data_IF_082751877773
#
_entry.id   IF_082751877773
#
_cell.length_a   1.000
_cell.length_b   1.000
_cell.length_c   1.000
_cell.angle_alpha   90.00
_cell.angle_beta   90.00
_cell.angle_gamma   90.00
#
_symmetry.space_group_name_H-M   'P 1'
#
loop_
_entity.id
_entity.type
_entity.pdbx_description
1 polymer ?
#
# COMPACT_ATOMS: atom_id res chain seq x y z
N UNK A 1 5.78 -26.73 1.11
CA UNK A 1 6.68 -25.21 1.80
C UNK A 1 6.07 -24.34 1.13
N UNK A 2 5.88 -22.82 1.79
CA UNK A 2 5.68 -21.66 0.99
C UNK A 2 7.37 -21.13 0.74
N UNK A 3 7.63 -21.11 -0.26
CA UNK A 3 8.74 -20.01 -0.71
C UNK A 3 8.96 -18.85 -0.73
N UNK A 4 7.71 -17.71 -0.84
CA UNK A 4 7.83 -16.61 -0.71
C UNK A 4 9.33 -15.95 0.25
N UNK A 5 9.62 -15.09 -0.06
CA UNK A 5 10.46 -14.55 0.83
C UNK A 5 9.70 -14.02 2.10
N UNK A 6 10.22 -13.84 3.01
CA UNK A 6 10.31 -13.78 4.96
C UNK A 6 9.91 -12.23 4.94
N UNK A 7 10.83 -11.61 3.95
CA UNK A 7 10.76 -9.80 4.20
C UNK A 7 10.34 -9.57 2.90
N UNK A 8 9.00 -9.01 3.11
CA UNK A 8 8.54 -8.23 1.58
C UNK A 8 9.17 -6.96 1.58
N UNK A 9 9.74 -6.17 2.66
CA UNK A 9 10.72 -4.73 2.26
C UNK A 9 11.86 -4.90 2.72
N UNK A 10 12.98 -5.24 1.15
CA UNK A 10 14.11 -5.30 1.62
C UNK A 10 14.82 -3.58 1.88
N UNK A 11 15.91 -4.47 2.79
CA UNK A 11 16.61 -3.16 2.79
C UNK A 11 17.23 -2.26 1.65
N UNK A 12 16.61 -1.05 1.42
CA UNK A 12 17.39 -0.07 0.68
C UNK A 12 16.08 -0.15 -0.36
N UNK A 13 15.06 -0.35 -0.20
CA UNK A 13 13.99 -0.79 -1.24
C UNK A 13 12.77 0.76 -1.22
N UNK A 14 12.31 0.72 -2.28
CA UNK A 14 11.18 2.47 -2.01
C UNK A 14 10.60 1.96 -0.67
N UNK A 15 10.21 1.09 -0.20
CA UNK A 15 8.70 1.22 1.11
C UNK A 15 9.71 0.92 2.04
N UNK A 16 11.03 0.80 2.27
CA UNK A 16 12.15 0.87 2.96
C UNK A 16 12.21 2.62 3.37
N UNK A 17 12.78 2.99 1.80
CA UNK A 17 13.44 4.57 1.88
C UNK A 17 12.12 5.45 2.57
N UNK A 18 10.83 4.88 2.16
CA UNK A 18 9.97 5.60 2.68
C UNK A 18 9.23 5.63 4.31
N UNK A 19 9.57 4.57 4.62
CA UNK A 19 9.47 4.36 5.82
C UNK A 19 8.18 3.72 6.29
N UNK A 20 7.47 2.87 5.59
CA UNK A 20 6.06 2.31 5.82
C UNK A 20 6.58 1.41 6.53
N UNK A 21 5.88 0.92 8.04
CA UNK A 21 5.78 0.12 8.66
C UNK A 21 4.28 -0.24 9.26
N UNK A 22 3.77 -1.10 10.29
CA UNK A 22 2.64 -1.28 10.83
C UNK A 22 2.06 -2.49 9.84
N UNK A 23 2.22 -3.02 9.17
CA UNK A 23 1.59 -3.81 8.08
C UNK A 23 0.49 -5.04 8.67
N UNK A 24 -0.63 -4.71 8.80
CA UNK A 24 -1.26 -6.33 9.18
C UNK A 24 -2.12 -6.59 8.25
N UNK A 25 -2.54 -7.52 7.88
CA UNK A 25 -3.79 -8.23 6.91
C UNK A 25 -4.87 -9.01 7.53
N UNK A 26 -5.61 -9.29 7.46
CA UNK A 26 -7.19 -10.14 8.70
C UNK A 26 -6.99 -11.44 7.72
N UNK A 27 -6.57 -11.38 6.27
CA UNK A 27 -6.16 -12.73 5.03
C UNK A 27 -7.39 -12.56 4.59
N UNK A 28 -8.54 -11.69 4.04
CA UNK A 28 -9.26 -12.12 3.79
C UNK A 28 -10.03 -10.52 2.65
N UNK A 29 -10.12 -9.30 3.69
CA UNK A 29 -10.46 -8.24 2.70
C UNK A 29 -10.07 -6.65 3.51
N UNK A 30 -9.53 -6.96 4.75
CA UNK A 30 -9.51 -5.10 5.41
C UNK A 30 -7.67 -5.68 5.82
N UNK A 31 -6.65 -4.89 5.00
CA UNK A 31 -5.36 -4.64 5.17
C UNK A 31 -5.18 -2.80 5.87
N UNK A 32 -3.88 -2.70 6.54
CA UNK A 32 -3.32 -2.05 7.54
C UNK A 32 -2.54 -1.37 7.12
N UNK A 33 -1.78 -0.79 6.99
CA UNK A 33 -0.35 0.28 7.29
C UNK A 33 -0.09 1.83 7.94
N UNK A 34 0.96 1.94 8.09
CA UNK A 34 1.07 3.83 8.33
C UNK A 34 2.51 3.56 8.13
N UNK A 35 2.81 5.31 7.67
CA UNK A 35 4.01 5.98 7.34
C UNK A 35 3.88 7.10 8.24
N UNK A 36 4.81 7.06 8.36
CA UNK A 36 5.72 7.92 9.66
C UNK A 36 6.07 9.40 8.70
N UNK A 37 5.78 10.36 8.62
CA UNK A 37 5.98 11.89 8.29
C UNK A 37 7.35 12.02 8.22
N UNK A 38 8.46 11.98 7.19
CA UNK A 38 9.36 12.35 7.31
C UNK A 38 10.01 13.38 6.22
N UNK A 39 10.74 14.23 6.17
CA UNK A 39 11.69 14.67 5.03
C UNK A 39 11.73 14.17 3.47
N UNK A 40 11.75 12.91 3.61
CA UNK A 40 12.24 11.99 2.45
C UNK A 40 11.34 11.94 2.24
N UNK A 41 9.93 12.31 2.16
CA UNK A 41 8.36 11.82 1.80
C UNK A 41 7.65 13.23 1.41
N UNK A 42 8.82 14.79 1.85
CA UNK A 42 8.33 15.51 1.52
C UNK A 42 8.33 16.29 -0.03
N UNK A 43 7.10 16.69 -0.62
CA UNK A 43 8.00 17.66 -1.65
C UNK A 43 7.81 19.08 -1.33
N UNK A 44 8.51 19.99 -2.21
CA UNK A 44 9.14 21.26 -1.86
C UNK A 44 8.47 21.71 -0.82
N UNK A 45 6.93 21.85 -1.59
CA UNK A 45 6.59 22.73 0.06
C UNK A 45 6.20 22.23 1.71
N UNK A 46 6.78 21.73 1.70
CA UNK A 46 6.66 21.28 3.16
C UNK A 46 5.74 19.84 3.29
N UNK A 47 5.01 19.45 2.29
CA UNK A 47 3.87 18.89 2.86
C UNK A 47 4.50 17.08 2.14
N UNK A 48 3.29 16.39 2.48
CA UNK A 48 3.80 14.94 2.01
C UNK A 48 3.54 14.70 0.42
N UNK A 49 4.28 14.54 -0.32
CA UNK A 49 4.13 14.09 -1.59
C UNK A 49 3.36 13.24 -2.00
N UNK A 50 2.49 13.67 -3.21
CA UNK A 50 0.78 12.56 -3.34
C UNK A 50 1.42 11.65 -4.11
N UNK A 51 2.60 11.27 -4.62
CA UNK A 51 3.70 10.08 -4.91
C UNK A 51 4.40 9.36 -3.71
N UNK A 52 3.74 9.64 -2.69
CA UNK A 52 4.09 8.59 -1.43
C UNK A 52 2.87 8.52 -0.44
N UNK A 53 1.57 9.11 -0.90
CA UNK A 53 0.34 8.52 -0.35
C UNK A 53 0.17 7.10 -1.29
N UNK A 54 0.08 7.66 -2.50
CA UNK A 54 0.24 6.17 -3.51
C UNK A 54 0.54 5.30 -3.73
N UNK A 55 2.38 5.57 -3.29
CA UNK A 55 2.92 4.50 -3.24
C UNK A 55 2.68 3.52 -1.87
N UNK A 56 1.91 4.26 -0.67
CA UNK A 56 1.56 2.97 0.59
C UNK A 56 0.68 2.83 0.29
N UNK A 57 -0.92 3.14 -0.51
CA UNK A 57 -1.61 2.52 -1.27
C UNK A 57 -0.94 1.12 -1.62
N UNK A 58 -0.93 1.27 -2.72
CA UNK A 58 -0.22 0.70 -3.55
C UNK A 58 0.88 -0.37 -3.04
N UNK A 59 1.64 -0.22 -2.27
CA UNK A 59 2.49 -1.82 -1.47
C UNK A 59 1.97 -2.20 -0.32
N UNK A 60 0.91 -1.31 0.01
CA UNK A 60 -0.24 -2.51 1.42
C UNK A 60 -1.09 -3.27 0.18
N UNK A 61 -1.48 -2.86 -0.36
CA UNK A 61 -2.16 -3.75 -1.63
C UNK A 61 -1.72 -5.13 -1.97
N UNK A 62 -1.17 -4.54 -2.83
CA UNK A 62 0.03 -5.45 -3.11
C UNK A 62 0.89 -6.85 -2.57
N UNK A 63 0.90 -6.91 -1.12
CA UNK A 63 1.63 -6.95 -0.03
C UNK A 63 0.14 -8.05 0.14
N UNK A 64 -1.05 -7.84 0.57
CA UNK A 64 -2.17 -7.89 0.90
C UNK A 64 -2.21 -9.19 -0.12
N UNK A 65 -2.64 -8.68 -1.50
CA UNK A 65 -2.92 -9.42 -2.71
C UNK A 65 -2.10 -10.76 -2.36
N UNK A 66 -0.37 -10.37 -2.78
CA UNK A 66 0.42 -11.74 -2.80
C UNK A 66 0.35 -12.47 -1.93
N UNK A 67 -0.18 -12.23 -0.07
CA UNK A 67 -0.05 -13.50 0.62
C UNK A 67 -1.55 -13.90 0.97
N UNK A 68 -2.76 -13.68 0.27
CA UNK A 68 -3.80 -14.32 -0.55
C UNK A 68 -4.01 -15.02 -1.25
N UNK A 69 -3.13 -15.30 -2.59
CA UNK A 69 -2.76 -15.54 -3.42
C UNK A 69 -2.07 -17.30 -3.19
N UNK A 70 -1.94 -18.48 -4.19
CA UNK A 70 -0.84 -19.02 -4.12
C UNK A 70 0.52 -18.97 -4.32
N UNK A 71 1.08 -19.59 -3.57
CA UNK A 71 2.98 -19.20 -3.50
C UNK A 71 3.25 -19.47 -5.05
N UNK A 72 2.62 -20.14 -6.02
CA UNK A 72 3.32 -19.72 -7.68
C UNK A 72 2.60 -18.53 -8.02
N UNK A 73 2.17 -17.74 -7.67
CA UNK A 73 1.22 -16.62 -8.33
C UNK A 73 2.73 -15.27 -7.90
N UNK A 74 2.48 -14.19 -8.36
CA UNK A 74 3.13 -12.96 -8.03
C UNK A 74 1.46 -12.20 -8.16
N UNK A 75 1.74 -10.85 -7.58
CA UNK A 75 0.86 -9.57 -7.20
C UNK A 75 1.56 -8.27 -8.33
N UNK A 76 0.65 -7.62 -8.63
CA UNK A 76 1.70 -6.38 -9.29
C UNK A 76 0.25 -5.48 -9.40
N UNK A 77 0.68 -3.99 -8.85
CA UNK A 77 0.07 -3.01 -9.27
C UNK A 77 -0.17 -2.59 -10.64
N UNK A 78 -1.28 -2.53 -11.34
CA UNK A 78 -2.09 -2.87 -12.67
C UNK A 78 -2.75 -0.98 -12.86
N UNK A 79 -2.85 -0.65 -11.72
CA UNK A 79 -3.77 0.67 -11.91
C UNK A 79 -3.98 1.50 -10.40
N UNK A 80 -3.60 2.34 -10.46
CA UNK A 80 -3.80 3.12 -9.14
C UNK A 80 -3.92 4.52 -9.32
N UNK A 81 -5.70 4.92 -9.19
CA UNK A 81 -5.97 6.00 -8.84
C UNK A 81 -5.88 6.36 -7.42
N UNK A 82 -5.59 7.64 -7.23
CA UNK A 82 -5.16 8.30 -5.99
C UNK A 82 -5.95 9.62 -6.00
N UNK A 83 -6.45 10.39 -5.12
CA UNK A 83 -6.96 11.49 -4.82
C UNK A 83 -6.35 11.98 -3.52
N UNK A 84 -6.23 13.16 -3.81
CA UNK A 84 -5.52 14.51 -2.82
C UNK A 84 -6.30 15.17 -1.98
N UNK A 85 -6.51 14.86 -0.73
CA UNK A 85 -7.60 16.02 -0.33
C UNK A 85 -7.06 16.73 0.74
N UNK A 86 -6.66 16.37 1.77
CA UNK A 86 -5.62 17.23 2.58
C UNK A 86 -3.97 17.44 2.87
N UNK A 87 -3.73 18.43 3.00
CA UNK A 87 -1.66 18.68 2.97
C UNK A 87 -1.63 17.97 4.30
N UNK A 88 -0.51 17.30 4.37
CA UNK A 88 -0.03 16.72 5.88
C UNK A 88 1.74 17.18 5.78
N UNK A 89 1.56 17.99 7.02
CA UNK A 89 3.41 18.28 7.14
C UNK A 89 3.91 17.76 8.08
N UNK A 90 3.08 16.76 9.29
CA UNK A 90 3.96 15.84 10.22
C UNK A 90 2.91 14.97 10.64
N UNK A 91 3.39 14.12 11.54
CA UNK A 91 2.06 12.95 12.52
C UNK A 91 2.77 11.73 11.22
N UNK A 92 1.56 10.78 11.33
CA UNK A 92 1.60 9.70 10.42
C UNK A 92 0.03 9.74 9.52
N UNK A 93 0.80 8.55 8.60
CA UNK A 93 -0.65 8.91 7.70
C UNK A 93 -0.43 7.18 7.91
N UNK A 94 -1.99 7.34 8.26
CA UNK A 94 -3.13 5.54 8.28
C UNK A 94 -3.42 4.94 7.49
N UNK A 95 -2.80 4.34 6.56
CA UNK A 95 -3.66 3.69 5.49
C UNK A 95 -4.75 2.26 6.19
N UNK A 96 -6.03 2.34 5.70
CA UNK A 96 -6.91 1.30 5.64
C UNK A 96 -7.45 0.92 4.61
N UNK A 97 -7.07 -0.15 4.30
CA UNK A 97 -7.47 -1.03 2.35
C UNK A 97 -8.20 -2.11 2.82
N UNK A 98 -9.66 -2.14 1.71
CA UNK A 98 -10.58 -3.00 1.82
C UNK A 98 -10.89 -3.37 0.31
N UNK A 99 -10.60 -4.88 0.65
CA UNK A 99 -10.81 -5.81 -0.65
C UNK A 99 -12.41 -5.44 -1.54
N UNK A 100 -12.91 -5.09 -2.78
CA UNK A 100 -13.84 -5.04 -3.25
C UNK A 100 -14.11 -6.08 -4.42
N UNK A 101 -12.84 -6.59 -4.79
CA UNK A 101 -13.00 -7.86 -5.68
C UNK A 101 -11.59 -8.79 -5.54
N UNK A 102 -12.01 -9.72 -5.07
CA UNK A 102 -11.03 -10.80 -5.20
C UNK A 102 -10.74 -12.03 -6.79
N UNK A 103 -10.48 -11.32 -7.35
CA UNK A 103 -10.42 -12.09 -8.41
C UNK A 103 -9.52 -13.48 -8.83
N UNK A 104 -9.82 -14.04 -9.71
CA UNK A 104 -8.27 -15.04 -10.12
C UNK A 104 -7.19 -13.94 -10.78
N UNK A 105 -7.56 -13.48 -11.90
CA UNK A 105 -6.21 -12.60 -12.04
C UNK A 105 -5.89 -11.37 -12.17
N UNK A 106 -7.27 -10.87 -11.02
CA UNK A 106 -6.82 -9.50 -10.60
C UNK A 106 -7.65 -9.23 -9.11
N UNK A 107 -7.11 -8.43 -8.39
CA UNK A 107 -7.94 -7.61 -7.39
C UNK A 107 -8.33 -6.17 -7.26
N UNK A 108 -9.30 -5.65 -7.42
CA UNK A 108 -9.30 -4.41 -7.01
C UNK A 108 -9.45 -3.86 -5.27
N UNK A 109 -8.93 -2.86 -5.02
CA UNK A 109 -8.90 -2.44 -3.81
C UNK A 109 -9.46 -1.14 -3.34
N UNK A 110 -10.12 -0.63 -2.38
CA UNK A 110 -10.02 1.16 -1.80
C UNK A 110 -9.30 0.94 -0.40
N UNK A 111 -8.65 1.88 -0.59
CA UNK A 111 -7.89 2.72 0.14
C UNK A 111 -8.44 3.99 1.01
N UNK A 112 -8.51 3.96 2.08
CA UNK A 112 -8.52 5.36 2.70
C UNK A 112 -6.90 5.80 3.53
N UNK A 113 -6.46 6.81 3.51
CA UNK A 113 -5.84 7.00 4.17
C UNK A 113 -6.19 8.30 5.34
N UNK A 114 -5.40 8.16 6.64
CA UNK A 114 -5.67 9.33 7.44
C UNK A 114 -4.46 9.69 8.11
N UNK A 115 -4.70 11.31 9.11
CA UNK A 115 -4.02 11.48 9.22
C UNK A 115 -3.78 10.90 10.95
N UNK A 116 -3.48 11.36 11.93
CA UNK A 116 -3.50 11.18 13.49
C UNK A 116 -4.69 11.58 14.52
N UNK A 117 -5.25 12.84 13.62
CA UNK A 117 -6.95 13.33 14.04
C UNK A 117 -7.64 12.52 13.02
N UNK A 118 -7.82 11.17 12.38
CA UNK A 118 -8.94 10.08 12.13
C UNK A 118 -9.16 11.15 10.40
N UNK A 119 -9.02 12.40 10.38
CA UNK A 119 -9.06 13.31 8.73
C UNK A 119 -9.02 12.46 7.94
N UNK A 120 -9.73 12.30 6.85
CA UNK A 120 -9.11 11.93 5.69
C UNK A 120 -8.10 12.69 4.98
N UNK A 121 -7.38 11.78 4.05
CA UNK A 121 -5.90 13.19 3.29
C UNK A 121 -6.01 12.45 1.95
N UNK A 122 -6.07 11.21 1.82
CA UNK A 122 -6.08 10.89 0.34
C UNK A 122 -6.94 9.48 0.09
N UNK A 123 -6.96 9.04 -0.57
CA UNK A 123 -8.14 8.01 -1.56
C UNK A 123 -7.52 7.21 -2.51
N UNK A 124 -7.30 6.16 -2.51
CA UNK A 124 -7.07 4.78 -3.73
C UNK A 124 -7.78 4.00 -4.32
N UNK A 125 -7.86 4.32 -5.52
CA UNK A 125 -8.59 2.93 -5.68
C UNK A 125 -7.67 2.19 -7.10
N UNK A 126 -7.13 0.89 -6.42
CA UNK A 126 -6.01 -0.42 -7.26
C UNK A 126 -6.66 -1.67 -7.71
N UNK A 127 -5.93 -1.73 -9.02
CA UNK A 127 -6.38 -2.95 -9.67
C UNK A 127 -5.00 -3.68 -9.54
N UNK A 128 -4.75 -4.70 -8.66
CA UNK A 128 -3.66 -5.86 -8.85
C UNK A 128 -3.92 -6.96 -9.61
N UNK A 129 -2.94 -6.82 -10.35
CA UNK A 129 -2.97 -8.21 -11.31
C UNK A 129 -1.90 -9.08 -10.80
N UNK A 130 -3.27 -10.40 -10.75
CA UNK A 130 -2.28 -11.77 -10.17
C UNK A 130 -2.06 -12.56 -11.31
N UNK A 131 -0.63 -13.09 -11.28
CA UNK A 131 -0.61 -13.70 -12.47
C UNK A 131 0.70 -14.84 -12.07
N UNK A 132 0.87 -15.84 -12.80
CA UNK A 132 1.95 -17.14 -12.50
C UNK A 132 3.43 -16.18 -12.28
N UNK A 133 3.87 -16.89 -11.49
CA UNK A 133 5.68 -16.80 -11.01
C UNK A 133 6.32 -16.91 -12.30
N UNK A 134 6.94 -15.87 -12.96
CA UNK A 134 8.35 -16.21 -14.02
C UNK A 134 9.26 -17.02 -13.30
N UNK A 135 9.57 -18.08 -14.73
CA UNK A 135 10.54 -19.03 -14.47
C UNK A 135 11.80 -18.16 -14.40
#
# INVERSE_FOLDING_TARGET
MDDRPDELIPAGSLDDLLGFEGYEFDGEEIATARMPVHDGVKQPFGIVHGGAFASLAESLVSRATYEATDEDMIAMGQANESIFLRPIRSGTINARARALHRGRTSWVWDVEMTDDDDRLCATSRLIIAVRPRPD
#
